data_IF_054143489392
#
_entry.id   IF_054143489392
#
_cell.length_a   1.000
_cell.length_b   1.000
_cell.length_c   1.000
_cell.angle_alpha   90.00
_cell.angle_beta   90.00
_cell.angle_gamma   90.00
#
_symmetry.space_group_name_H-M   'P 1'
#
loop_
_entity.id
_entity.type
_entity.pdbx_description
1 polymer ?
#
# COMPACT_ATOMS: atom_id res chain seq x y z
N UNK A 1 16.80 2.79 -11.52
CA UNK A 1 17.27 1.55 -10.28
C UNK A 1 18.11 0.85 -10.35
N UNK A 2 18.59 0.39 -9.46
CA UNK A 2 20.03 -0.64 -9.51
C UNK A 2 19.25 -2.29 -9.38
N UNK A 3 19.64 -2.88 -10.86
CA UNK A 3 18.91 -4.29 -10.75
C UNK A 3 19.21 -5.76 -9.32
N UNK A 4 20.64 -4.65 -8.97
CA UNK A 4 21.31 -5.75 -8.18
C UNK A 4 20.67 -5.70 -7.09
N UNK A 5 20.30 -4.43 -6.72
CA UNK A 5 19.53 -4.50 -5.35
C UNK A 5 18.25 -4.94 -5.25
N UNK A 6 17.63 -4.77 -6.32
CA UNK A 6 16.17 -5.44 -6.83
C UNK A 6 16.14 -6.84 -6.41
N UNK A 7 17.20 -7.25 -7.07
CA UNK A 7 17.26 -9.08 -7.21
C UNK A 7 17.50 -9.30 -5.65
N UNK A 8 18.13 -8.77 -4.80
CA UNK A 8 18.40 -8.83 -3.25
C UNK A 8 17.25 -8.96 -2.38
N UNK A 9 16.56 -7.45 -2.54
CA UNK A 9 15.06 -7.13 -2.03
C UNK A 9 14.52 -8.41 -2.02
N UNK A 10 14.45 -9.00 -3.48
CA UNK A 10 13.45 -10.13 -3.65
C UNK A 10 13.70 -11.13 -2.99
N UNK A 11 15.21 -11.20 -3.37
CA UNK A 11 15.64 -12.77 -2.15
C UNK A 11 15.31 -12.66 -0.59
N UNK A 12 15.69 -11.10 -0.33
CA UNK A 12 15.06 -10.88 1.38
C UNK A 12 13.44 -11.29 1.36
N UNK A 13 13.02 -10.96 0.63
CA UNK A 13 11.18 -10.68 0.56
C UNK A 13 10.80 -12.44 0.64
N UNK A 14 11.63 -13.15 0.08
CA UNK A 14 11.14 -14.51 0.03
C UNK A 14 11.72 -15.43 1.00
N UNK A 15 12.52 -15.04 1.84
CA UNK A 15 13.43 -15.53 2.70
C UNK A 15 12.96 -15.04 4.48
N UNK A 16 11.54 -14.19 4.09
CA UNK A 16 10.79 -13.73 5.23
C UNK A 16 9.69 -14.92 5.67
N UNK A 17 9.58 -14.59 7.05
CA UNK A 17 8.47 -15.23 7.52
C UNK A 17 7.40 -15.22 7.41
N UNK A 18 6.84 -14.21 7.05
CA UNK A 18 5.43 -14.03 6.06
C UNK A 18 6.05 -13.06 5.17
N UNK A 19 5.88 -13.69 4.00
CA UNK A 19 6.46 -13.04 2.73
C UNK A 19 5.32 -12.19 2.28
N UNK A 20 5.91 -11.00 1.95
CA UNK A 20 4.55 -9.77 1.25
C UNK A 20 4.23 -9.80 0.19
N UNK A 21 2.54 -9.85 -0.03
CA UNK A 21 1.72 -9.50 -1.43
C UNK A 21 2.24 -8.82 -2.36
N UNK A 22 2.68 -7.84 -1.98
CA UNK A 22 3.60 -6.60 -2.76
C UNK A 22 5.06 -6.11 -2.50
N UNK A 23 5.85 -6.23 -3.28
CA UNK A 23 7.32 -5.26 -2.83
C UNK A 23 7.50 -4.25 -3.76
N UNK A 24 7.07 -3.05 -3.76
CA UNK A 24 7.58 -1.99 -4.49
C UNK A 24 8.90 -1.85 -4.02
N UNK A 25 9.50 -1.72 -5.57
CA UNK A 25 11.32 -1.56 -5.27
C UNK A 25 11.52 -0.46 -6.02
N UNK A 26 11.99 0.29 -5.04
CA UNK A 26 12.74 1.70 -5.55
C UNK A 26 12.01 2.79 -5.07
N UNK A 27 12.61 4.20 -4.77
CA UNK A 27 11.60 5.17 -4.02
C UNK A 27 10.41 5.36 -5.10
N UNK A 28 10.25 5.87 -6.44
CA UNK A 28 9.54 5.93 -7.10
C UNK A 28 8.55 5.13 -7.10
N UNK A 29 8.33 4.21 -6.75
CA UNK A 29 7.30 2.95 -7.06
C UNK A 29 6.78 3.50 -5.24
N UNK A 30 7.77 3.26 -4.34
CA UNK A 30 6.92 3.36 -2.84
C UNK A 30 5.96 4.94 -2.91
N UNK A 31 6.74 5.72 -3.25
CA UNK A 31 5.99 7.13 -3.41
C UNK A 31 4.66 7.23 -4.35
N UNK A 32 4.83 6.58 -5.41
CA UNK A 32 3.43 6.32 -6.22
C UNK A 32 2.21 5.62 -5.45
N UNK A 33 2.58 4.32 -4.90
CA UNK A 33 1.54 3.72 -3.94
C UNK A 33 1.00 4.43 -2.64
N UNK A 34 2.14 5.19 -2.15
CA UNK A 34 2.03 5.99 -0.77
C UNK A 34 1.08 6.99 -1.22
N UNK A 35 1.31 7.40 -2.27
CA UNK A 35 0.61 8.94 -2.39
C UNK A 35 -1.04 8.43 -2.74
N UNK A 36 -0.88 7.14 -3.74
CA UNK A 36 -2.22 6.76 -4.06
C UNK A 36 -3.64 6.12 -2.82
N UNK A 37 -2.33 5.64 -1.71
CA UNK A 37 -3.39 5.47 -0.65
C UNK A 37 -4.09 6.65 0.36
N UNK A 38 -2.58 7.43 0.22
CA UNK A 38 -3.20 8.62 1.13
C UNK A 38 -4.64 9.28 0.51
N UNK A 39 -4.50 9.20 -0.95
CA UNK A 39 -5.42 10.09 -1.70
C UNK A 39 -7.03 9.11 -1.48
N UNK A 40 -6.87 7.98 -1.51
CA UNK A 40 -7.49 7.00 -1.64
C UNK A 40 -8.21 7.51 0.32
N UNK A 41 -7.40 7.15 1.18
CA UNK A 41 -7.76 7.31 2.68
C UNK A 41 -8.27 9.01 2.77
N UNK A 42 -8.06 9.75 1.74
CA UNK A 42 -8.24 11.28 2.53
C UNK A 42 -9.82 10.81 2.05
N UNK A 43 -10.11 10.87 0.62
CA UNK A 43 -11.38 10.87 0.15
C UNK A 43 -12.37 9.50 0.87
N UNK A 44 -11.80 8.48 1.57
CA UNK A 44 -13.30 8.39 2.34
C UNK A 44 -13.41 9.08 3.82
N UNK A 45 -12.27 9.77 4.32
CA UNK A 45 -12.58 10.30 5.60
C UNK A 45 -13.34 11.81 4.85
N UNK A 46 -12.97 12.25 4.16
CA UNK A 46 -14.14 13.16 3.62
C UNK A 46 -15.27 12.44 3.21
N UNK A 47 -16.07 11.57 3.25
CA UNK A 47 -17.39 10.66 2.99
C UNK A 47 -18.01 10.22 4.26
N UNK A 48 -16.98 10.47 5.10
CA UNK A 48 -16.89 8.92 6.21
C UNK A 48 -18.53 9.11 6.94
N UNK A 49 -18.98 9.99 7.36
CA UNK A 49 -20.10 10.69 8.18
C UNK A 49 -21.29 9.69 6.84
N UNK A 50 -21.26 9.92 6.22
CA UNK A 50 -22.24 9.31 4.64
C UNK A 50 -22.24 7.84 4.34
N UNK A 51 -21.25 7.45 4.33
CA UNK A 51 -20.71 6.27 4.21
C UNK A 51 -21.10 5.70 4.92
N UNK A 52 -20.79 5.86 6.57
CA UNK A 52 -21.73 5.29 7.97
C UNK A 52 -22.80 5.09 8.72
N UNK A 53 -23.64 6.32 7.45
CA UNK A 53 -24.98 6.19 7.84
C UNK A 53 -25.89 5.66 7.09
N UNK A 54 -25.21 4.64 5.87
CA UNK A 54 -25.65 3.49 5.24
C UNK A 54 -25.70 2.29 5.85
N UNK A 55 -25.34 2.32 7.56
CA UNK A 55 -25.23 0.74 8.13
C UNK A 55 -26.75 0.98 8.76
N UNK A 56 -26.95 -0.72 8.99
CA UNK A 56 -28.78 -1.15 9.43
C UNK A 56 -28.67 -0.37 10.89
N UNK A 57 -29.81 0.29 10.78
CA UNK A 57 -30.09 0.62 12.32
C UNK A 57 -30.34 -0.20 12.53
N UNK A 58 -30.32 -1.11 14.14
CA UNK A 58 -31.28 -1.77 14.38
C UNK A 58 -32.35 -1.41 15.53
#
# INVERSE_FOLDING_TARGET
>A
GDPAKAAAAILTALDADEAPLRLPLGNDAADAITGHLDRARTELHSWEKLTRSTDFDN
#
